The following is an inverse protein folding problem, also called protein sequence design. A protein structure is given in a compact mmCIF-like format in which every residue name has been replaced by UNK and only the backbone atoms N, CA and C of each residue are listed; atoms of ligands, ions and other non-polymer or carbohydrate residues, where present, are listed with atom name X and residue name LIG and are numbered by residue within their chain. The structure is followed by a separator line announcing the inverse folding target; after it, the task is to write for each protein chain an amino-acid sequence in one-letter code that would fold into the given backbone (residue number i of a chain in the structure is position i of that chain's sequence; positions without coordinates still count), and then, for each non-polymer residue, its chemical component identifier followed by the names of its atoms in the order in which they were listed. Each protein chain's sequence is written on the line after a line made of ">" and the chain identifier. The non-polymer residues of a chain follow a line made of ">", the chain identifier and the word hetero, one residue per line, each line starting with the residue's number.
data_IF_965006482356
#
_entry.id   IF_965006482356
#
_cell.length_a   1.000
_cell.length_b   1.000
_cell.length_c   1.000
_cell.angle_alpha   90.00
_cell.angle_beta   90.00
_cell.angle_gamma   90.00
#
_symmetry.space_group_name_H-M   'P 1'
#
loop_
_entity.id
_entity.type
_entity.pdbx_description
1 polymer ?
#
# COMPACT_ATOMS: atom_id res chain seq x y z
N UNK A 1 13.05 18.24 -11.89
CA UNK A 1 12.58 17.21 -10.63
C UNK A 1 13.21 15.92 -10.82
N UNK A 2 13.85 15.47 -9.79
CA UNK A 2 14.59 13.89 -9.76
C UNK A 2 13.75 13.01 -8.85
N UNK A 3 13.62 11.31 -9.54
CA UNK A 3 12.66 11.07 -9.00
C UNK A 3 13.38 9.44 -9.29
N UNK A 4 13.30 8.66 -8.03
CA UNK A 4 14.39 7.57 -7.96
C UNK A 4 13.04 6.83 -7.19
N UNK A 5 12.24 5.74 -7.94
CA UNK A 5 11.48 4.45 -7.81
C UNK A 5 12.20 3.19 -7.48
N UNK A 6 11.83 2.84 -6.17
CA UNK A 6 12.13 1.74 -5.61
C UNK A 6 11.07 1.01 -4.88
N UNK A 7 11.01 -0.51 -4.65
CA UNK A 7 10.53 -1.31 -4.35
C UNK A 7 10.63 -1.47 -2.96
N UNK A 8 9.33 -2.02 -2.54
CA UNK A 8 9.29 -2.76 -0.93
C UNK A 8 8.37 -4.05 -0.69
N UNK A 9 8.39 -5.23 -0.39
CA UNK A 9 7.01 -5.89 0.03
C UNK A 9 6.40 -5.56 0.94
N UNK A 10 5.17 -5.65 0.88
CA UNK A 10 4.19 -5.80 1.53
C UNK A 10 3.31 -7.46 2.19
N UNK A 11 3.51 -6.98 3.43
CA UNK A 11 3.01 -8.53 3.52
C UNK A 11 1.76 -8.66 3.21
N UNK A 12 0.82 -9.71 3.29
CA UNK A 12 -0.85 -9.87 3.08
C UNK A 12 -1.37 -9.76 4.45
N UNK A 13 -2.00 -8.61 4.89
CA UNK A 13 -2.41 -8.95 6.23
C UNK A 13 -4.02 -7.77 6.30
N UNK A 14 -5.32 -8.87 5.78
CA UNK A 14 -6.20 -7.87 4.99
C UNK A 14 -7.49 -7.54 6.42
N UNK A 15 -7.78 -6.63 6.09
CA UNK A 15 -9.15 -5.49 7.04
C UNK A 15 -8.38 -5.27 8.53
N UNK A 16 -6.88 -5.02 8.34
CA UNK A 16 -6.02 -4.34 9.25
C UNK A 16 -5.04 -2.96 9.17
N UNK A 17 -4.56 -2.31 9.93
CA UNK A 17 -3.71 -1.17 9.34
C UNK A 17 -2.69 -2.22 9.59
N UNK A 18 -1.74 -1.95 8.36
CA UNK A 18 -0.54 -2.71 8.27
C UNK A 18 0.75 -1.18 8.08
N UNK A 19 1.20 -0.53 9.46
CA UNK A 19 2.24 0.30 9.40
C UNK A 19 3.36 0.23 8.38
N UNK A 20 3.83 1.07 7.88
CA UNK A 20 4.95 1.28 6.90
C UNK A 20 5.91 2.39 7.07
N UNK A 21 6.97 2.23 7.20
CA UNK A 21 8.27 3.42 7.29
C UNK A 21 8.93 3.34 6.17
N UNK A 22 8.69 4.20 5.17
CA UNK A 22 9.47 4.79 3.72
C UNK A 22 10.08 5.58 3.84
N UNK A 23 11.48 4.95 3.14
CA UNK A 23 12.53 6.50 2.90
C UNK A 23 11.78 6.80 1.82
N UNK A 24 11.29 7.83 1.83
CA UNK A 24 10.71 8.25 0.33
C UNK A 24 8.81 8.58 0.61
N UNK A 25 8.41 8.62 -0.84
CA UNK A 25 6.64 9.16 -0.69
C UNK A 25 6.54 7.89 -1.33
N UNK A 26 5.44 7.44 -0.95
CA UNK A 26 4.58 6.66 -1.95
C UNK A 26 3.70 6.59 -2.97
N UNK A 27 3.77 6.04 -3.80
CA UNK A 27 3.66 5.71 -5.00
C UNK A 27 2.01 5.06 -5.51
N UNK A 28 2.40 3.87 -5.54
CA UNK A 28 1.32 2.70 -5.60
C UNK A 28 1.41 1.77 -4.92
N UNK A 29 1.05 0.24 -4.68
CA UNK A 29 0.74 -0.99 -4.47
C UNK A 29 0.04 -1.78 -5.92
N UNK A 30 0.89 -2.65 -6.13
CA UNK A 30 0.92 -3.82 -7.19
C UNK A 30 0.97 -5.18 -6.94
N UNK A 31 0.59 -6.16 -7.40
CA UNK A 31 0.81 -7.31 -7.54
C UNK A 31 2.29 -7.71 -8.75
N UNK A 32 3.05 -8.23 -7.75
CA UNK A 32 4.19 -8.92 -8.98
C UNK A 32 4.07 -10.23 -8.23
N UNK A 33 4.23 -11.46 -9.25
CA UNK A 33 3.97 -12.42 -9.22
C UNK A 33 3.48 -12.77 -7.88
N UNK A 34 1.93 -12.68 -7.65
CA UNK A 34 1.38 -13.24 -6.92
C UNK A 34 2.17 -12.96 -5.36
N UNK A 35 2.90 -11.51 -5.21
CA UNK A 35 3.54 -10.98 -4.04
C UNK A 35 2.74 -9.13 -4.19
N UNK A 36 1.89 -8.87 -2.84
CA UNK A 36 1.91 -7.36 -2.87
C UNK A 36 3.33 -6.44 -2.97
N UNK A 37 3.65 -5.29 -3.23
CA UNK A 37 5.15 -4.57 -3.88
C UNK A 37 4.36 -3.45 -3.73
N UNK A 38 4.78 -2.51 -2.83
CA UNK A 38 4.92 -0.82 -2.68
C UNK A 38 6.00 -0.33 -3.78
N UNK A 39 5.43 0.30 -4.13
CA UNK A 39 6.33 1.42 -5.08
C UNK A 39 6.53 2.73 -4.42
N UNK A 40 7.63 3.65 -4.12
CA UNK A 40 7.36 4.83 -4.03
C UNK A 40 9.06 5.04 -4.31
N UNK A 41 8.75 6.88 -4.27
CA UNK A 41 10.07 7.63 -4.84
C UNK A 41 11.14 7.56 -3.35
N UNK A 42 12.26 7.05 -3.73
CA UNK A 42 13.58 7.22 -3.00
C UNK A 42 14.41 8.38 -2.97
N UNK A 43 14.09 9.57 -3.91
CA UNK A 43 15.26 10.33 -3.94
C UNK A 43 15.40 11.55 -2.97
N UNK A 44 14.42 12.10 -2.16
CA UNK A 44 14.46 12.07 -0.86
C UNK A 44 14.76 11.27 0.23
N UNK A 45 15.80 11.99 1.02
CA UNK A 45 15.95 11.04 2.55
C UNK A 45 15.08 11.13 3.34
N UNK A 46 14.30 11.88 3.20
CA UNK A 46 13.40 12.37 4.20
C UNK A 46 11.83 10.93 4.52
N UNK A 47 12.28 10.60 5.89
CA UNK A 47 11.07 9.10 6.11
C UNK A 47 9.79 9.75 6.31
N UNK A 48 8.57 8.61 5.44
CA UNK A 48 7.20 9.41 5.39
C UNK A 48 6.70 7.96 6.48
N UNK A 49 5.87 8.13 6.87
CA UNK A 49 4.82 6.78 7.52
C UNK A 49 3.60 6.50 7.25
N UNK A 50 3.53 5.30 7.03
CA UNK A 50 2.01 5.34 6.49
C UNK A 50 1.08 4.30 7.36
N UNK A 51 -0.35 4.13 7.08
CA UNK A 51 -0.90 3.05 7.75
C UNK A 51 -1.43 2.51 6.10
N UNK A 52 -1.63 1.08 5.75
CA UNK A 52 -2.00 0.55 4.43
C UNK A 52 -2.82 -0.43 4.84
N UNK A 53 -4.14 -0.23 4.00
CA UNK A 53 -5.33 -1.10 4.34
C UNK A 53 -5.69 -1.69 3.47
N UNK A 54 -5.28 -3.13 3.50
CA UNK A 54 -6.02 -4.60 2.46
C UNK A 54 -7.64 -4.74 2.57
N UNK A 55 -8.52 -4.41 2.02
CA UNK A 55 -9.66 -4.83 2.62
C UNK A 55 -10.20 -5.17 2.03
N UNK A 56 -10.68 -6.46 2.47
CA UNK A 56 -11.64 -7.14 0.98
C UNK A 56 -13.32 -6.90 0.61
N UNK A 57 -13.28 -7.44 -0.49
CA UNK A 57 -14.95 -7.23 -0.28
C UNK A 57 -15.85 -7.76 0.21
N UNK A 58 -16.44 -6.92 0.56
CA UNK A 58 -18.02 -7.32 1.90
C UNK A 58 -17.65 -7.16 2.77
N UNK A 59 -16.09 -6.62 3.48
CA UNK A 59 -15.41 -6.45 5.03
C UNK A 59 -16.07 -5.25 5.29
N UNK A 60 -16.42 -4.92 6.50
CA UNK A 60 -16.26 -3.35 7.11
C UNK A 60 -15.35 -3.06 8.14
N UNK A 61 -14.61 -2.38 7.76
CA UNK A 61 -13.10 -1.75 8.26
C UNK A 61 -13.22 -0.37 8.72
N UNK A 62 -12.86 0.16 9.70
CA UNK A 62 -12.39 1.88 10.22
C UNK A 62 -11.01 1.71 9.51
N UNK A 63 -11.26 3.09 8.39
CA UNK A 63 -9.54 3.40 7.68
C UNK A 63 -9.15 4.71 8.23
N UNK A 64 -10.22 5.34 9.19
CA UNK A 64 -9.46 6.09 9.62
C UNK A 64 -9.81 7.65 8.35
N UNK A 65 -8.55 8.37 8.01
CA UNK A 65 -8.16 9.15 7.08
C UNK A 65 -8.13 8.54 6.24
N UNK A 66 -7.74 7.52 5.44
CA UNK A 66 -7.41 6.46 4.57
C UNK A 66 -7.91 6.96 3.39
N UNK A 67 -7.25 6.86 2.10
CA UNK A 67 -7.91 7.36 0.75
C UNK A 67 -7.73 5.84 0.15
N UNK A 68 -8.79 5.62 -0.86
CA UNK A 68 -9.03 5.06 -1.74
C UNK A 68 -7.47 5.26 -2.54
N UNK A 69 -7.10 4.02 -2.91
CA UNK A 69 -5.36 3.89 -4.09
C UNK A 69 -6.11 3.08 -5.58
N UNK A 70 -6.33 1.78 -4.92
CA UNK A 70 -6.59 1.09 -6.12
C UNK A 70 -7.43 -0.12 -5.47
N UNK A 71 -7.95 -0.90 -6.82
CA UNK A 71 -8.64 -2.28 -6.43
C UNK A 71 -7.38 -3.16 -6.78
N UNK A 72 -6.70 -4.64 -6.54
CA UNK A 72 -6.25 -5.59 -7.10
C UNK A 72 -6.53 -6.55 -6.81
N UNK A 73 -6.92 -7.48 -8.39
CA UNK A 73 -7.29 -8.58 -8.20
C UNK A 73 -5.77 -9.89 -7.65
N UNK A 74 -6.04 -10.39 -7.24
CA UNK A 74 -4.35 -11.09 -6.87
C UNK A 74 -4.67 -12.51 -6.45
N UNK A 75 -3.94 -13.61 -7.24
CA UNK A 75 -3.77 -14.89 -6.72
C UNK A 75 -5.05 -15.23 -8.18
N UNK A 76 -4.90 -14.24 -9.55
CA UNK A 76 -5.69 -15.39 -10.69
C UNK A 76 -7.13 -14.87 -10.28
N UNK A 77 -7.37 -13.54 -9.67
CA UNK A 77 -8.90 -12.88 -8.97
C UNK A 77 -9.20 -13.81 -8.30
N UNK A 78 -8.73 -14.56 -7.47
CA UNK A 78 -9.54 -15.34 -6.80
C UNK A 78 -9.39 -14.63 -5.50
N UNK A 79 -9.02 -13.45 -5.42
CA UNK A 79 -8.18 -12.43 -3.83
C UNK A 79 -8.67 -10.90 -4.84
N UNK A 80 -9.74 -10.50 -3.96
CA UNK A 80 -9.59 -8.90 -4.14
C UNK A 80 -9.77 -8.04 -3.01
N UNK A 81 -8.27 -6.99 -3.09
CA UNK A 81 -8.47 -6.62 -2.56
C UNK A 81 -8.66 -4.98 -2.76
N UNK A 82 -9.01 -3.99 -1.91
CA UNK A 82 -8.91 -3.02 -2.19
C UNK A 82 -8.16 -1.52 -1.00
N UNK A 83 -7.27 -1.21 -1.38
CA UNK A 83 -5.81 -0.72 -1.01
C UNK A 83 -6.36 0.78 -0.81
N UNK A 84 -6.03 1.13 0.73
CA UNK A 84 -6.44 2.55 1.45
C UNK A 84 -5.21 3.27 1.57
N UNK A 85 -4.55 4.12 2.06
CA UNK A 85 -3.74 4.82 2.36
C UNK A 85 -3.46 5.93 3.13
N UNK A 86 -3.04 5.91 4.55
CA UNK A 86 -3.18 7.17 5.09
C UNK A 86 -1.87 7.34 5.34
N UNK A 87 -1.35 8.46 5.12
CA UNK A 87 -0.36 9.25 5.66
C UNK A 87 -0.05 9.51 7.08
N UNK A 88 0.84 9.16 7.64
CA UNK A 88 1.15 9.85 9.13
C UNK A 88 1.72 10.77 9.95
N UNK A 89 1.85 11.39 10.65
CA UNK A 89 2.69 12.27 10.80
C UNK A 89 3.55 12.29 11.63
#
# INVERSE_FOLDING_TARGET
>A
MTIRPYKEYLPIAPNQPIYTDLQGEFITVEDQANRLVIYFDNASPIYHKYNIYLVETGKTVDIGNAHYVKTIMFLDGNYVLHIYVEELE
#
